data_IF_846545992774
#
_entry.id   IF_846545992774
#
_cell.length_a   1.000
_cell.length_b   1.000
_cell.length_c   1.000
_cell.angle_alpha   90.00
_cell.angle_beta   90.00
_cell.angle_gamma   90.00
#
_symmetry.space_group_name_H-M   'P 1'
#
loop_
_entity.id
_entity.type
_entity.pdbx_description
1 polymer ?
#
# COMPACT_ATOMS: atom_id res chain seq x y z
N UNK A 1 12.53 -11.39 11.07
CA UNK A 1 11.39 -12.17 10.79
C UNK A 1 9.73 -11.96 11.46
N UNK A 2 8.89 -11.51 10.98
CA UNK A 2 7.44 -11.52 12.00
C UNK A 2 7.25 -12.76 12.39
N UNK A 3 7.23 -12.76 13.69
CA UNK A 3 6.68 -14.28 14.45
C UNK A 3 5.66 -14.24 14.16
N UNK A 4 5.19 -15.52 13.78
CA UNK A 4 3.58 -15.69 13.27
C UNK A 4 3.06 -15.98 14.40
N UNK A 5 2.86 -15.66 15.75
CA UNK A 5 1.99 -15.00 17.07
C UNK A 5 1.70 -13.91 17.24
N UNK A 6 2.29 -12.39 16.11
CA UNK A 6 1.85 -11.25 15.67
C UNK A 6 1.27 -11.01 14.74
N UNK A 7 1.14 -12.26 14.02
CA UNK A 7 -0.10 -11.76 12.77
C UNK A 7 -1.48 -11.45 13.28
N UNK A 8 -2.15 -12.13 14.04
CA UNK A 8 -3.59 -11.70 14.54
C UNK A 8 -3.49 -10.22 15.26
N UNK A 9 -2.44 -10.15 15.93
CA UNK A 9 -2.23 -8.55 16.42
C UNK A 9 -2.22 -7.41 15.18
N UNK A 10 -1.05 -6.87 14.36
CA UNK A 10 -0.93 -6.70 13.18
C UNK A 10 -2.16 -6.70 11.75
N UNK A 11 -2.74 -7.90 11.92
CA UNK A 11 -4.20 -8.21 10.96
C UNK A 11 -5.54 -7.43 11.84
N UNK A 12 -5.47 -7.53 13.31
CA UNK A 12 -6.74 -6.71 13.46
C UNK A 12 -6.79 -5.22 13.04
N UNK A 13 -5.87 -4.45 13.17
CA UNK A 13 -5.79 -3.04 11.99
C UNK A 13 -6.66 -2.81 11.37
N UNK A 14 -6.73 -3.99 10.24
CA UNK A 14 -7.50 -4.13 8.93
C UNK A 14 -9.04 -3.39 9.74
N UNK A 15 -9.61 -3.92 10.48
CA UNK A 15 -11.12 -3.28 11.02
C UNK A 15 -11.25 -2.06 11.19
N UNK A 16 -9.75 -1.25 11.28
CA UNK A 16 -10.20 0.33 11.71
C UNK A 16 -9.34 1.09 10.49
N UNK A 17 -8.79 0.23 9.63
CA UNK A 17 -7.91 0.50 8.27
C UNK A 17 -8.99 1.85 7.53
N UNK A 18 -8.22 2.93 7.18
CA UNK A 18 -8.85 3.74 6.03
C UNK A 18 -9.16 3.21 5.23
N UNK A 19 -10.28 3.79 4.17
CA UNK A 19 -10.19 2.32 3.22
C UNK A 19 -11.64 3.01 2.43
N UNK A 20 -11.31 3.61 0.98
CA UNK A 20 -12.09 3.71 -0.21
C UNK A 20 -12.89 2.70 -1.16
N UNK A 21 -13.89 2.89 -1.09
CA UNK A 21 -14.65 1.70 -1.53
C UNK A 21 -15.04 1.56 -3.14
N UNK A 22 -14.97 0.44 -3.53
CA UNK A 22 -14.89 -0.02 -4.78
C UNK A 22 -16.15 1.12 -5.70
N UNK A 23 -17.39 1.05 -4.60
CA UNK A 23 -18.36 1.95 -4.96
C UNK A 23 -18.51 3.16 -4.69
N UNK A 24 -17.04 3.88 -3.99
CA UNK A 24 -17.21 5.25 -4.22
C UNK A 24 -17.38 5.69 -5.95
N UNK A 25 -18.14 6.93 -6.16
CA UNK A 25 -18.31 7.22 -7.70
C UNK A 25 -16.88 7.99 -8.32
N UNK A 26 -16.27 8.07 -7.48
CA UNK A 26 -14.34 8.25 -7.50
C UNK A 26 -13.44 7.30 -8.46
N UNK A 27 -14.37 5.72 -8.67
CA UNK A 27 -13.50 4.87 -9.54
C UNK A 27 -13.97 5.20 -10.75
N UNK A 28 -12.83 5.45 -11.92
CA UNK A 28 -13.21 5.16 -13.21
C UNK A 28 -13.08 4.22 -13.89
N UNK A 29 -14.11 3.90 -14.90
CA UNK A 29 -14.21 2.71 -15.84
C UNK A 29 -12.52 2.71 -16.60
N UNK A 30 -12.00 1.49 -17.34
CA UNK A 30 -11.35 1.57 -18.28
C UNK A 30 -11.60 1.88 -19.77
N UNK A 31 -12.95 1.90 -19.87
CA UNK A 31 -13.25 2.69 -21.46
C UNK A 31 -12.48 4.48 -20.56
N UNK A 32 -12.61 5.22 -19.67
CA UNK A 32 -12.54 6.55 -19.50
C UNK A 32 -10.98 6.39 -19.54
N UNK A 33 -10.25 5.78 -18.85
CA UNK A 33 -8.99 5.52 -18.72
C UNK A 33 -8.57 5.88 -20.21
N UNK A 34 -8.32 4.67 -20.68
CA UNK A 34 -8.21 4.67 -22.49
C UNK A 34 -7.81 5.91 -22.50
N UNK A 35 -8.89 6.68 -22.67
CA UNK A 35 -9.13 7.98 -23.19
C UNK A 35 -8.29 8.86 -22.69
N UNK A 36 -8.17 8.97 -21.08
CA UNK A 36 -7.34 9.90 -20.60
C UNK A 36 -6.07 10.20 -20.23
N UNK A 37 -5.80 8.54 -20.96
CA UNK A 37 -3.68 8.40 -20.76
C UNK A 37 -3.18 9.12 -21.64
N UNK A 38 -4.07 9.48 -23.06
CA UNK A 38 -3.44 10.11 -24.08
C UNK A 38 -3.54 11.95 -24.30
N UNK A 39 -4.38 11.77 -23.37
CA UNK A 39 -4.55 13.75 -23.39
C UNK A 39 -3.54 14.65 -22.44
N UNK A 40 -3.49 15.80 -23.02
CA UNK A 40 -2.78 16.81 -21.85
C UNK A 40 -3.71 16.37 -20.60
N UNK A 41 -2.96 17.19 -19.18
CA UNK A 41 -3.34 17.39 -17.97
C UNK A 41 -4.72 18.10 -18.06
N UNK A 42 -4.46 19.68 -18.75
CA UNK A 42 -5.93 20.45 -18.96
C UNK A 42 -6.87 19.98 -19.66
N UNK A 43 -6.67 18.82 -20.57
CA UNK A 43 -7.74 18.12 -21.33
C UNK A 43 -7.97 17.19 -20.71
N UNK A 44 -7.78 16.52 -20.07
CA UNK A 44 -8.41 15.60 -18.70
C UNK A 44 -8.60 16.64 -17.99
N UNK A 45 -8.39 17.30 -17.49
CA UNK A 45 -9.31 18.27 -16.20
C UNK A 45 -10.80 18.33 -16.99
N UNK A 46 -10.47 18.86 -18.16
CA UNK A 46 -11.92 19.42 -18.90
C UNK A 46 -12.47 18.74 -18.71
N UNK A 47 -12.17 17.23 -19.30
CA UNK A 47 -13.13 15.74 -19.47
C UNK A 47 -13.67 15.94 -18.67
N UNK A 48 -13.21 15.68 -16.97
CA UNK A 48 -13.59 15.61 -16.38
C UNK A 48 -14.83 15.95 -15.70
N UNK A 49 -14.24 17.50 -16.03
CA UNK A 49 -15.21 18.63 -15.74
C UNK A 49 -16.71 18.43 -16.11
N UNK A 50 -16.58 18.10 -17.38
CA UNK A 50 -17.66 18.38 -18.69
C UNK A 50 -18.34 17.19 -18.04
N UNK A 51 -17.92 15.89 -18.01
CA UNK A 51 -18.25 14.51 -17.93
C UNK A 51 -18.99 14.65 -16.39
N UNK A 52 -19.08 15.46 -15.50
CA UNK A 52 -19.50 15.39 -13.77
C UNK A 52 -18.35 14.32 -13.47
N UNK A 53 -17.45 13.42 -13.45
CA UNK A 53 -16.46 12.14 -13.04
C UNK A 53 -16.32 12.58 -11.67
N UNK A 54 -16.25 12.54 -10.57
CA UNK A 54 -16.55 12.25 -8.93
C UNK A 54 -14.87 11.83 -9.22
N UNK A 55 -14.38 12.71 -8.00
CA UNK A 55 -12.66 12.63 -8.01
C UNK A 55 -12.79 12.43 -6.08
N UNK A 56 -11.49 11.88 -6.23
CA UNK A 56 -10.96 11.80 -4.59
C UNK A 56 -9.76 13.07 -4.24
N UNK A 57 -10.00 13.75 -3.17
CA UNK A 57 -9.24 14.88 -2.85
C UNK A 57 -7.58 14.13 -1.77
N UNK A 58 -6.77 14.81 -1.95
CA UNK A 58 -6.08 14.34 -0.88
C UNK A 58 -6.17 14.33 0.49
N UNK A 59 -7.04 14.85 1.21
CA UNK A 59 -7.55 15.07 2.25
C UNK A 59 -8.21 13.28 2.98
N UNK A 60 -8.43 13.11 1.94
CA UNK A 60 -9.25 11.25 1.94
C UNK A 60 -8.29 10.04 1.53
N UNK A 61 -7.15 10.44 1.76
CA UNK A 61 -6.30 9.36 1.13
C UNK A 61 -5.51 9.31 2.30
N UNK A 62 -6.35 9.04 4.02
CA UNK A 62 -5.59 8.87 4.53
C UNK A 62 -4.87 7.40 5.18
N UNK A 63 -3.77 7.35 5.85
CA UNK A 63 -2.95 6.10 6.17
C UNK A 63 -2.73 5.97 7.59
N UNK A 64 -3.33 5.09 8.35
CA UNK A 64 -2.64 4.82 9.63
C UNK A 64 -1.38 4.22 9.71
N UNK A 65 -0.50 4.62 11.00
CA UNK A 65 0.94 4.07 11.40
C UNK A 65 0.50 3.58 12.28
N UNK A 66 1.67 2.57 12.54
CA UNK A 66 1.70 1.30 13.44
C UNK A 66 3.42 0.84 13.61
N UNK A 67 3.42 0.68 14.63
CA UNK A 67 5.33 0.08 15.35
C UNK A 67 4.45 -0.96 16.09
N UNK A 68 4.90 -2.14 15.73
CA UNK A 68 5.35 -3.33 16.79
C UNK A 68 6.71 -3.48 17.80
N UNK A 69 6.35 -3.22 18.68
CA UNK A 69 7.44 -3.07 19.69
C UNK A 69 7.20 -4.26 21.15
N UNK A 70 8.24 -5.59 20.56
CA UNK A 70 8.03 -6.51 21.30
C UNK A 70 6.26 -7.20 20.93
N UNK A 71 6.01 -7.16 22.08
CA UNK A 71 4.28 -7.90 21.55
C UNK A 71 2.98 -6.81 21.95
N UNK A 72 3.58 -5.40 21.65
CA UNK A 72 3.11 -4.37 21.64
C UNK A 72 2.65 -3.61 20.56
N UNK A 73 1.40 -3.89 19.87
CA UNK A 73 1.28 -2.76 18.59
C UNK A 73 0.61 -0.98 18.97
N UNK A 74 1.45 -0.48 18.69
CA UNK A 74 1.56 0.66 18.91
C UNK A 74 0.97 1.88 17.55
N UNK A 75 -0.02 2.86 17.93
CA UNK A 75 -0.57 3.71 16.74
C UNK A 75 0.18 4.81 17.03
N UNK A 76 0.87 5.35 15.61
CA UNK A 76 2.33 6.02 15.71
C UNK A 76 0.95 7.72 15.26
N UNK A 77 -0.04 7.20 14.07
CA UNK A 77 -0.67 8.36 14.11
C UNK A 77 -1.53 7.92 12.79
N UNK A 78 -2.60 9.08 12.17
CA UNK A 78 -2.90 9.07 10.92
C UNK A 78 -2.50 10.00 10.15
N UNK A 79 -1.82 9.71 8.81
CA UNK A 79 -2.06 10.89 7.94
C UNK A 79 -2.43 10.70 6.64
N UNK A 80 -2.28 11.96 6.15
CA UNK A 80 -3.03 12.31 4.38
C UNK A 80 -2.21 12.82 3.58
N UNK A 81 -2.17 12.08 2.21
CA UNK A 81 -1.72 12.50 1.14
C UNK A 81 -0.61 11.65 0.91
N UNK A 82 -0.61 10.17 1.15
CA UNK A 82 0.33 8.98 1.32
C UNK A 82 1.67 9.27 2.19
N UNK A 83 1.77 10.17 2.82
CA UNK A 83 3.30 10.34 3.55
C UNK A 83 3.27 10.31 5.16
N UNK A 84 3.84 9.76 5.44
CA UNK A 84 4.44 9.06 7.28
C UNK A 84 5.68 9.99 7.55
N UNK A 85 5.63 11.13 8.41
CA UNK A 85 6.55 11.75 8.62
C UNK A 85 8.38 10.69 9.72
N UNK A 86 9.14 10.45 8.93
CA UNK A 86 9.81 9.53 9.69
C UNK A 86 10.24 10.23 11.24
N UNK A 87 10.29 11.50 11.18
CA UNK A 87 10.76 11.97 12.74
C UNK A 87 9.82 11.12 13.64
N UNK A 88 8.53 11.12 13.21
CA UNK A 88 7.27 10.54 14.20
C UNK A 88 7.60 9.29 14.40
N UNK A 89 8.33 8.18 13.66
CA UNK A 89 8.88 7.15 13.62
C UNK A 89 10.03 7.16 14.27
N UNK A 90 11.11 8.18 13.92
CA UNK A 90 12.58 7.59 14.23
C UNK A 90 12.30 7.59 16.13
N UNK A 91 11.37 8.06 17.51
CA UNK A 91 11.38 7.91 18.53
C UNK A 91 10.90 6.59 19.42
N UNK A 92 10.39 6.11 18.51
CA UNK A 92 9.88 4.40 18.60
C UNK A 92 11.47 3.58 18.12
N UNK A 93 12.07 4.06 17.58
CA UNK A 93 13.12 3.43 17.18
C UNK A 93 14.36 2.95 18.47
N UNK A 94 14.38 4.28 19.53
CA UNK A 94 15.35 4.40 20.55
C UNK A 94 14.47 3.78 21.55
N UNK A 95 13.79 3.30 21.40
CA UNK A 95 12.45 3.09 22.49
C UNK A 95 12.75 1.43 22.22
N UNK A 96 12.11 0.93 20.94
CA UNK A 96 12.39 -0.61 20.76
C UNK A 96 13.58 -1.30 20.11
N UNK A 97 14.07 -2.39 20.55
CA UNK A 97 15.02 -3.23 19.48
C UNK A 97 14.80 -3.31 18.62
N UNK A 98 13.49 -3.87 18.05
CA UNK A 98 13.17 -4.78 16.85
C UNK A 98 12.17 -4.04 16.77
N UNK A 99 11.91 -3.19 15.22
CA UNK A 99 10.32 -2.99 14.87
C UNK A 99 10.04 -2.97 13.41
N UNK A 100 8.86 -3.95 13.64
CA UNK A 100 7.65 -4.44 12.06
C UNK A 100 7.29 -2.83 12.24
N UNK A 101 7.91 -1.99 11.07
CA UNK A 101 6.65 -0.74 10.90
C UNK A 101 5.42 -1.23 10.18
N UNK A 102 4.24 -1.19 10.61
CA UNK A 102 2.72 -0.90 9.98
C UNK A 102 1.88 0.22 9.27
N UNK A 103 2.19 0.01 8.14
CA UNK A 103 0.80 1.16 7.73
C UNK A 103 -0.19 0.91 6.75
N UNK A 104 -1.25 1.40 6.46
CA UNK A 104 -3.08 1.04 5.90
C UNK A 104 -2.12 2.09 4.74
N UNK A 105 -2.50 1.07 3.58
CA UNK A 105 -2.88 1.90 2.01
C UNK A 105 -4.54 2.43 2.09
N UNK A 106 -5.54 3.25 1.82
CA UNK A 106 -6.23 3.54 1.64
C UNK A 106 -7.09 2.98 0.75
N UNK A 107 -5.96 2.67 -0.78
CA UNK A 107 -6.31 2.23 -2.02
C UNK A 107 -6.08 0.56 -1.54
N UNK A 108 -6.96 0.13 -2.61
CA UNK A 108 -6.32 -1.69 -2.21
C UNK A 108 -5.55 -2.93 -3.16
N UNK A 109 -4.22 -1.58 -2.49
CA UNK A 109 -2.98 -1.90 -3.09
C UNK A 109 -2.06 -2.54 -1.71
N UNK A 110 -1.54 -3.43 -0.98
CA UNK A 110 -1.21 -3.98 0.06
C UNK A 110 -0.05 -4.25 -0.36
N UNK A 111 0.91 -3.33 -1.25
CA UNK A 111 2.44 -3.86 -1.76
C UNK A 111 3.21 -2.26 -1.07
N UNK A 112 4.14 -2.79 -0.11
CA UNK A 112 5.27 -1.32 0.08
C UNK A 112 5.72 -0.82 -1.08
N UNK A 113 6.02 0.70 -1.27
CA UNK A 113 6.43 1.60 -1.95
C UNK A 113 7.99 1.32 -2.00
N UNK A 114 8.51 1.86 -3.06
CA UNK A 114 9.66 2.16 -3.01
C UNK A 114 10.61 3.15 -1.77
N UNK A 115 9.62 4.30 -1.49
CA UNK A 115 9.82 5.31 -0.55
C UNK A 115 9.61 4.41 0.93
N UNK A 116 8.80 3.46 1.26
CA UNK A 116 8.36 2.86 2.38
C UNK A 116 9.74 2.43 2.58
N UNK A 117 10.39 0.88 1.65
CA UNK A 117 11.74 0.28 2.06
C UNK A 117 12.82 1.11 2.11
N UNK A 118 13.15 2.66 1.32
CA UNK A 118 14.04 3.71 1.64
C UNK A 118 14.19 4.09 3.30
N UNK A 119 12.28 4.43 3.13
CA UNK A 119 12.55 5.09 4.90
C UNK A 119 12.81 3.87 6.36
N UNK A 120 12.25 2.50 6.02
CA UNK A 120 12.60 0.92 6.45
C UNK A 120 14.10 1.66 6.74
N UNK A 121 15.10 1.58 5.86
CA UNK A 121 16.36 1.36 5.46
C UNK A 121 17.61 2.54 6.37
N UNK A 122 16.47 3.93 6.50
CA UNK A 122 17.18 5.05 6.63
C UNK A 122 16.72 4.95 8.37
N UNK A 123 15.57 4.95 8.93
CA UNK A 123 15.30 4.90 10.00
C UNK A 123 16.03 3.15 11.08
N UNK A 124 16.38 2.17 10.09
CA UNK A 124 16.36 1.28 10.86
C UNK A 124 15.91 0.29 11.46
N UNK A 125 14.46 0.08 10.38
CA UNK A 125 13.54 -0.87 11.20
C UNK A 125 13.75 -2.66 10.42
N UNK A 126 13.21 -3.67 10.63
CA UNK A 126 13.42 -4.73 10.66
C UNK A 126 12.47 -5.01 9.74
N UNK A 127 11.48 -4.76 9.25
CA UNK A 127 10.69 -5.24 8.38
C UNK A 127 9.37 -4.29 8.42
N UNK A 128 8.67 -4.03 7.18
CA UNK A 128 7.68 -2.96 6.50
C UNK A 128 6.46 -3.82 6.14
N UNK A 129 5.61 -3.68 6.63
CA UNK A 129 4.32 -4.22 6.17
C UNK A 129 3.54 -3.03 5.59
N UNK A 130 2.86 -3.71 4.64
CA UNK A 130 1.57 -2.71 4.45
C UNK A 130 0.22 -3.61 4.32
N UNK A 131 -0.53 -2.63 4.94
CA UNK A 131 -1.97 -3.73 4.77
C UNK A 131 -3.12 -2.70 4.16
N UNK A 132 -3.74 -3.22 3.60
CA UNK A 132 -4.92 -2.65 2.72
C UNK A 132 -6.39 -3.90 2.66
N UNK A 133 -7.11 -2.91 2.98
CA UNK A 133 -8.60 -3.29 2.68
C UNK A 133 -8.72 -3.60 0.92
N UNK A 134 -9.07 -4.83 0.50
CA UNK A 134 -9.28 -4.93 -0.97
C UNK A 134 -11.05 -4.78 -1.23
N UNK A 135 -11.60 -5.33 -1.05
CA UNK A 135 -13.06 -5.73 -1.29
C UNK A 135 -13.50 -5.87 0.12
N UNK A 136 -14.99 -5.69 0.07
CA UNK A 136 -15.96 -6.24 1.13
C UNK A 136 -15.53 -7.36 1.78
N UNK A 137 -15.02 -7.63 2.80
CA UNK A 137 -14.63 -8.69 3.97
C UNK A 137 -13.60 -9.41 4.23
N UNK A 138 -12.71 -8.14 2.73
CA UNK A 138 -11.52 -9.26 2.99
C UNK A 138 -10.11 -7.66 2.88
N UNK A 139 -9.23 -8.30 3.64
CA UNK A 139 -8.50 -7.63 4.10
C UNK A 139 -6.69 -8.20 3.20
N UNK A 140 -5.54 -7.68 2.82
CA UNK A 140 -4.52 -7.91 2.80
C UNK A 140 -3.12 -7.54 3.23
N UNK A 141 -2.61 -8.22 3.70
CA UNK A 141 -1.19 -7.14 4.63
C UNK A 141 0.33 -8.20 3.91
N UNK A 142 0.99 -7.06 3.33
CA UNK A 142 2.18 -8.06 2.90
C UNK A 142 3.22 -7.12 3.35
N UNK A 143 4.28 -7.83 3.97
CA UNK A 143 5.43 -7.87 4.69
C UNK A 143 6.37 -7.77 4.31
N UNK A 144 7.33 -6.89 4.23
CA UNK A 144 8.97 -7.66 3.58
C UNK A 144 10.24 -7.23 4.78
N UNK A 145 10.65 -8.01 5.00
CA UNK A 145 11.76 -8.49 5.56
C UNK A 145 13.28 -8.06 4.41
N UNK A 146 14.58 -7.42 4.12
CA UNK A 146 15.26 -7.44 3.45
C UNK A 146 16.75 -7.96 4.38
N UNK A 147 17.33 -9.01 3.52
CA UNK A 147 18.60 -9.64 3.68
C UNK A 147 19.84 -9.72 2.76
N UNK A 148 19.21 -8.90 1.82
CA UNK A 148 20.41 -8.36 1.03
C UNK A 148 20.27 -6.68 1.02
N UNK A 149 21.73 -6.32 0.09
CA UNK A 149 22.23 -4.96 -0.24
C UNK A 149 21.16 -4.10 -0.69
N UNK A 150 20.91 -2.66 0.11
CA UNK A 150 19.33 -2.33 -0.52
C UNK A 150 19.74 -1.52 -1.76
N UNK A 151 20.85 -1.76 -2.82
CA UNK A 151 20.86 -1.62 -4.19
C UNK A 151 20.19 -2.75 -5.16
N UNK A 152 20.38 -4.22 -4.45
CA UNK A 152 19.73 -5.62 -5.21
C UNK A 152 18.22 -4.78 -5.00
N UNK A 153 17.91 -5.19 -3.73
CA UNK A 153 16.52 -4.65 -3.10
C UNK A 153 15.71 -3.69 -3.88
N UNK A 154 16.65 -2.29 -4.38
CA UNK A 154 16.08 -1.58 -5.12
C UNK A 154 15.49 -1.43 -6.11
N UNK A 155 16.85 -2.54 -6.99
CA UNK A 155 16.61 -2.86 -8.09
C UNK A 155 15.65 -4.03 -8.73
N UNK A 156 15.31 -4.72 -7.56
CA UNK A 156 14.17 -5.92 -7.59
C UNK A 156 12.82 -5.13 -7.11
N UNK A 157 12.51 -3.59 -6.50
CA UNK A 157 11.58 -2.91 -6.93
C UNK A 157 10.84 -1.98 -8.08
N UNK A 158 12.22 -1.70 -8.74
CA UNK A 158 11.76 -0.62 -9.86
C UNK A 158 11.81 -1.92 -10.73
N UNK A 159 12.28 -3.81 -11.33
CA UNK A 159 11.45 -4.20 -12.02
C UNK A 159 10.55 -4.36 -11.45
N UNK A 160 9.88 -4.78 -10.40
CA UNK A 160 8.82 -4.93 -10.35
C UNK A 160 7.49 -3.35 -10.57
N UNK A 161 8.37 -2.19 -10.19
CA UNK A 161 7.26 -0.90 -11.06
C UNK A 161 7.06 -1.35 -11.78
N UNK A 162 8.09 -1.24 -12.62
CA UNK A 162 7.61 -1.47 -14.24
C UNK A 162 6.83 -2.31 -14.92
N UNK A 163 6.60 -3.39 -14.17
CA UNK A 163 5.64 -4.64 -14.33
C UNK A 163 4.27 -4.44 -13.91
N UNK A 164 3.70 -3.62 -12.85
CA UNK A 164 3.11 -3.55 -12.15
C UNK A 164 2.07 -2.36 -13.20
N UNK A 165 2.97 -1.14 -13.77
CA UNK A 165 2.35 -0.15 -14.48
C UNK A 165 2.16 -0.44 -15.73
N UNK A 166 2.06 -1.97 -15.93
CA UNK A 166 1.34 -2.32 -17.21
C UNK A 166 0.89 -3.50 -17.03
N UNK A 167 0.09 -4.03 -15.53
CA UNK A 167 -0.68 -4.90 -15.07
C UNK A 167 -1.99 -3.58 -14.13
N UNK A 168 -2.27 -2.66 -14.10
CA UNK A 168 -2.68 -1.36 -13.28
C UNK A 168 -3.17 -0.76 -14.68
N UNK A 169 -4.18 -0.99 -14.83
CA UNK A 169 -4.79 -0.01 -16.10
C UNK A 169 -4.71 1.48 -15.91
N UNK A 170 -3.80 2.01 -16.55
CA UNK A 170 -2.94 3.42 -15.96
C UNK A 170 -4.12 4.30 -15.30
N UNK A 171 -3.37 5.34 -14.21
CA UNK A 171 -4.27 6.18 -14.08
C UNK A 171 -3.22 6.96 -13.23
N UNK A 172 -3.51 9.07 -14.04
CA UNK A 172 -3.36 10.11 -12.73
C UNK A 172 -3.77 11.29 -13.97
N UNK A 173 -4.59 11.95 -13.11
CA UNK A 173 -4.72 13.54 -13.19
C UNK A 173 -4.97 14.28 -12.55
N UNK A 174 -4.50 15.60 -11.96
CA UNK A 174 -4.42 15.89 -10.83
C UNK A 174 -4.51 17.16 -10.86
N UNK A 175 -5.60 18.15 -10.95
CA UNK A 175 -5.29 19.54 -11.43
C UNK A 175 -6.35 20.66 -9.64
N UNK A 176 -5.56 20.65 -8.94
CA UNK A 176 -5.79 21.99 -7.96
C UNK A 176 -4.42 21.85 -6.96
N UNK A 177 -3.82 23.05 -6.11
CA UNK A 177 -3.59 23.63 -4.71
C UNK A 177 -3.47 22.31 -3.70
N UNK A 178 -4.47 21.62 -3.81
CA UNK A 178 -4.56 19.60 -2.95
C UNK A 178 -4.60 19.10 -3.18
N UNK A 179 -4.97 18.65 -4.98
CA UNK A 179 -5.02 17.31 -6.21
C UNK A 179 -6.15 16.30 -5.68
N UNK A 180 -6.18 16.46 -7.04
CA UNK A 180 -7.41 15.05 -7.58
C UNK A 180 -6.54 14.22 -7.87
N UNK A 181 -7.23 13.27 -7.32
CA UNK A 181 -6.73 11.67 -7.13
C UNK A 181 -7.85 10.65 -7.97
N UNK A 182 -7.14 9.96 -9.50
CA UNK A 182 -7.80 8.68 -9.50
C UNK A 182 -7.16 7.81 -9.21
N UNK A 183 -7.92 6.46 -7.75
CA UNK A 183 -7.00 5.90 -7.28
C UNK A 183 -6.77 4.53 -8.20
N UNK A 184 -5.95 4.15 -8.59
CA UNK A 184 -5.95 2.21 -9.39
C UNK A 184 -6.40 1.54 -8.24
N UNK A 185 -8.13 1.10 -9.08
CA UNK A 185 -8.87 0.24 -7.75
C UNK A 185 -7.92 -1.39 -8.91
N UNK A 186 -7.14 -1.85 -8.86
CA UNK A 186 -6.98 -2.91 -9.53
C UNK A 186 -8.09 -4.02 -8.97
N UNK A 187 -8.43 -5.04 -9.83
CA UNK A 187 -9.62 -6.01 -9.47
C UNK A 187 -9.30 -6.75 -8.83
N UNK A 188 -9.31 -7.64 -8.41
CA UNK A 188 -8.90 -8.99 -7.76
C UNK A 188 -8.42 -10.13 -8.32
N UNK A 189 -8.77 -9.87 -9.51
CA UNK A 189 -7.29 -10.88 -10.10
C UNK A 189 -5.96 -9.98 -11.07
N UNK A 190 -5.94 -8.43 -11.11
CA UNK A 190 -5.19 -7.94 -11.17
C UNK A 190 -4.23 -7.83 -9.88
N UNK A 191 -4.95 -7.80 -8.78
CA UNK A 191 -4.24 -7.76 -7.36
C UNK A 191 -3.38 -9.06 -7.48
N UNK A 192 -4.22 -10.08 -7.42
CA UNK A 192 -3.19 -11.40 -7.48
C UNK A 192 -2.26 -11.26 -8.70
N UNK A 193 -2.71 -10.70 -9.77
CA UNK A 193 -1.43 -11.04 -10.66
C UNK A 193 -0.41 -9.81 -10.16
N UNK A 194 -0.35 -8.83 -9.54
CA UNK A 194 0.38 -8.23 -8.68
C UNK A 194 1.53 -8.39 -7.62
N UNK A 195 0.34 -9.23 -6.96
CA UNK A 195 1.36 -9.71 -5.59
C UNK A 195 2.34 -10.70 -6.40
N UNK A 196 1.95 -11.69 -7.17
CA UNK A 196 2.66 -12.57 -8.18
C UNK A 196 3.76 -11.93 -8.68
N UNK A 197 4.25 -10.99 -9.63
CA UNK A 197 5.41 -10.38 -10.06
C UNK A 197 5.77 -9.69 -8.79
N UNK A 198 5.20 -9.43 -7.59
CA UNK A 198 5.87 -8.57 -6.80
C UNK A 198 6.85 -9.81 -5.71
N UNK A 199 6.14 -10.86 -5.67
CA UNK A 199 6.88 -12.16 -4.80
C UNK A 199 8.29 -12.50 -5.99
N UNK A 200 7.62 -12.77 -7.26
CA UNK A 200 8.64 -13.03 -8.19
C UNK A 200 10.06 -12.16 -8.09
N UNK A 201 9.90 -10.63 -8.29
CA UNK A 201 10.97 -9.77 -8.16
C UNK A 201 11.49 -9.76 -6.80
N UNK A 202 11.00 -9.78 -5.69
CA UNK A 202 11.77 -9.80 -4.34
C UNK A 202 12.02 -10.50 -3.53
N UNK A 203 11.68 -11.78 -3.73
CA UNK A 203 11.75 -13.13 -3.02
C UNK A 203 13.20 -13.69 -3.30
N UNK A 204 14.33 -13.25 -4.03
CA UNK A 204 15.92 -12.98 -3.81
C UNK A 204 16.51 -12.18 -2.90
N UNK A 205 15.65 -11.18 -2.75
CA UNK A 205 16.54 -10.16 -1.66
C UNK A 205 15.84 -9.91 -0.49
N UNK A 206 14.24 -10.17 -0.74
CA UNK A 206 13.37 -9.85 0.56
C UNK A 206 13.03 -11.45 0.84
N UNK A 207 12.57 -11.82 2.32
CA UNK A 207 11.75 -12.63 2.96
C UNK A 207 10.04 -11.81 2.65
N UNK A 208 8.71 -12.61 2.14
CA UNK A 208 7.96 -11.77 1.69
C UNK A 208 6.88 -12.92 2.37
N UNK A 209 5.69 -12.35 3.68
CA UNK A 209 4.66 -12.51 4.16
C UNK A 209 3.87 -11.56 3.56
N UNK A 210 2.57 -12.70 2.93
CA UNK A 210 1.57 -11.86 2.34
C UNK A 210 0.52 -12.62 3.60
N UNK A 211 -0.67 -11.80 4.26
CA UNK A 211 -1.59 -12.62 5.01
C UNK A 211 -3.14 -12.11 4.04
N UNK A 212 -3.79 -12.98 4.22
CA UNK A 212 -4.95 -12.50 3.73
C UNK A 212 -5.98 -12.62 4.50
N UNK A 213 -6.33 -11.84 5.10
CA UNK A 213 -8.13 -11.69 6.57
C UNK A 213 -9.11 -12.04 5.46
N UNK A 214 -10.37 -12.88 6.27
CA UNK A 214 -11.24 -12.72 5.89
C UNK A 214 -11.95 -11.77 7.11
N UNK A 215 -12.28 -10.42 6.70
CA UNK A 215 -12.53 -9.80 8.12
C UNK A 215 -13.89 -10.38 8.38
N UNK A 216 -14.98 -11.20 8.02
CA UNK A 216 -16.23 -11.19 8.37
C UNK A 216 -16.19 -12.53 9.52
N UNK A 217 -15.30 -13.28 9.08
CA UNK A 217 -15.14 -14.72 9.72
C UNK A 217 -13.69 -14.32 10.83
N UNK A 218 -13.06 -13.84 10.42
CA UNK A 218 -11.65 -13.42 11.29
C UNK A 218 -10.66 -14.72 11.40
N UNK A 219 -11.22 -15.40 10.05
CA UNK A 219 -10.15 -16.18 9.66
C UNK A 219 -8.65 -15.88 8.93
N UNK A 220 -7.66 -16.28 9.05
CA UNK A 220 -6.51 -15.71 8.19
C UNK A 220 -5.86 -16.83 7.37
N UNK A 221 -5.19 -16.52 6.35
CA UNK A 221 -3.66 -18.11 5.53
C UNK A 221 -2.84 -16.66 5.48
N UNK A 222 -1.85 -17.41 5.59
CA UNK A 222 -0.28 -17.25 5.64
C UNK A 222 0.33 -17.90 4.83
N UNK A 223 0.99 -16.76 3.62
CA UNK A 223 1.92 -17.54 2.77
C UNK A 223 3.25 -16.44 3.50
N UNK A 224 4.27 -17.97 3.17
CA UNK A 224 5.73 -16.95 3.33
C UNK A 224 6.32 -17.67 2.26
N UNK A 225 7.54 -16.59 1.49
CA UNK A 225 8.16 -16.08 0.51
C UNK A 225 9.63 -16.51 1.18
N UNK A 226 10.31 -17.28 0.58
CA UNK A 226 11.93 -16.77 1.37
C UNK A 226 12.65 -15.65 0.56
#
# INVERSE_FOLDING_TARGET
MIEERNIPLLISTAYAAPYISADSNAILDNEVVFKIVDMYVDEVVRYIKINGIKTVQSSHLKEDAYVLCGDSLIHVGTFSGGFIPSQNLLKFREACRSIVMLHTHPVPLPIPTLEDIVSMYQIGYGSECVLSRIHDGVAKMVCVEPFDYLENVMRGLENFSNEMFKLVDRYVVIEDEYGVFFLPYPSKRNLEKIEEEFVMHMKRTCRINIVSLDMERGEYDLSVFP
#
